data_IF_545475455306
#
_entry.id   IF_545475455306
#
_cell.length_a   1.000
_cell.length_b   1.000
_cell.length_c   1.000
_cell.angle_alpha   90.00
_cell.angle_beta   90.00
_cell.angle_gamma   90.00
#
_symmetry.space_group_name_H-M   'P 1'
#
loop_
_entity.id
_entity.type
_entity.pdbx_description
1 polymer ?
#
# COMPACT_ATOMS: atom_id res chain seq x y z
N UNK A 1 -26.50 4.19 17.71
CA UNK A 1 -26.60 3.87 16.40
C UNK A 1 -25.61 3.13 16.00
N UNK A 2 -25.55 1.92 15.68
CA UNK A 2 -24.18 1.26 14.98
C UNK A 2 -23.99 2.03 13.73
N UNK A 3 -23.14 2.72 13.47
CA UNK A 3 -23.22 3.29 12.35
C UNK A 3 -22.64 1.25 11.64
N UNK A 4 -23.52 1.12 10.29
CA UNK A 4 -23.14 -0.07 9.40
C UNK A 4 -21.50 0.50 9.12
N UNK A 5 -20.89 -0.54 9.42
CA UNK A 5 -19.25 -1.10 9.19
C UNK A 5 -18.63 -0.41 7.74
N UNK A 6 -17.71 0.48 7.63
CA UNK A 6 -17.75 0.81 6.32
C UNK A 6 -16.78 -0.16 5.51
N UNK A 7 -17.58 -0.44 4.11
CA UNK A 7 -16.85 -1.53 3.72
C UNK A 7 -15.70 -0.73 3.21
N UNK A 8 -14.66 -1.52 3.26
CA UNK A 8 -13.13 -1.47 3.02
C UNK A 8 -12.87 -1.74 1.67
N UNK A 9 -12.31 -0.55 1.07
CA UNK A 9 -11.94 0.09 -0.39
C UNK A 9 -10.41 -0.47 -0.23
N UNK A 10 -10.33 -1.37 -1.32
CA UNK A 10 -9.24 -1.82 -2.33
C UNK A 10 -8.36 -0.60 -1.89
N UNK A 11 -6.82 -0.42 -2.33
CA UNK A 11 -5.69 0.05 -2.27
C UNK A 11 -5.89 0.39 -4.22
N UNK A 12 -6.13 -0.47 -4.65
CA UNK A 12 -5.63 -0.52 -6.06
C UNK A 12 -6.68 0.25 -6.75
N UNK A 13 -7.72 0.10 -5.89
CA UNK A 13 -9.54 1.39 -6.35
C UNK A 13 -9.21 2.75 -6.76
N UNK A 14 -8.00 3.02 -5.76
CA UNK A 14 -7.46 4.23 -5.59
C UNK A 14 -6.77 5.04 -6.80
N UNK A 15 -5.70 3.51 -7.18
CA UNK A 15 -5.15 3.24 -8.35
C UNK A 15 -6.08 3.58 -9.52
N UNK A 16 -7.02 2.46 -9.78
CA UNK A 16 -8.06 2.53 -10.93
C UNK A 16 -8.67 3.74 -10.57
N UNK A 17 -9.66 4.29 -9.90
CA UNK A 17 -10.24 5.84 -9.73
C UNK A 17 -9.52 6.90 -10.78
N UNK A 18 -8.30 7.33 -9.88
CA UNK A 18 -7.33 8.03 -10.36
C UNK A 18 -7.08 7.87 -11.75
N UNK A 19 -6.97 6.60 -12.18
CA UNK A 19 -6.74 6.77 -13.67
C UNK A 19 -8.16 6.44 -14.23
N UNK A 20 -8.94 6.16 -14.31
CA UNK A 20 -10.43 6.17 -15.00
C UNK A 20 -11.33 5.39 -14.11
N UNK A 21 -12.45 6.53 -13.96
CA UNK A 21 -13.67 6.17 -12.83
C UNK A 21 -14.34 4.74 -13.47
N UNK A 22 -14.90 4.81 -14.40
CA UNK A 22 -15.43 4.28 -15.56
C UNK A 22 -14.73 2.82 -15.53
N UNK A 23 -13.24 2.44 -15.64
CA UNK A 23 -12.83 1.59 -15.92
C UNK A 23 -12.73 0.72 -14.56
N UNK A 24 -12.54 1.91 -12.96
CA UNK A 24 -12.27 1.41 -11.59
C UNK A 24 -13.49 0.56 -11.38
N UNK A 25 -15.01 1.39 -11.53
CA UNK A 25 -16.05 0.54 -11.55
C UNK A 25 -16.45 -1.09 -12.29
N UNK A 26 -16.02 -0.84 -13.75
CA UNK A 26 -15.57 -2.32 -14.32
C UNK A 26 -14.89 -3.49 -13.62
N UNK A 27 -13.82 -3.20 -13.09
CA UNK A 27 -12.67 -3.61 -12.31
C UNK A 27 -13.39 -4.37 -10.82
N UNK A 28 -13.60 -3.30 -9.78
CA UNK A 28 -14.18 -3.81 -8.76
C UNK A 28 -15.69 -3.88 -8.44
N UNK A 29 -17.03 -3.56 -9.53
CA UNK A 29 -18.37 -4.05 -9.04
C UNK A 29 -18.29 -5.70 -9.15
N UNK A 30 -17.06 -5.97 -9.36
CA UNK A 30 -17.37 -7.89 -9.27
C UNK A 30 -17.19 -8.60 -8.32
N UNK A 31 -16.52 -8.08 -7.44
CA UNK A 31 -16.24 -8.08 -5.75
C UNK A 31 -15.39 -8.80 -5.38
N UNK A 32 -14.61 -9.95 -6.53
CA UNK A 32 -13.59 -11.05 -6.04
C UNK A 32 -12.73 -10.80 -5.33
N UNK A 33 -12.21 -9.40 -5.28
CA UNK A 33 -10.79 -9.27 -4.92
C UNK A 33 -10.83 -8.91 -2.68
N UNK A 34 -12.43 -8.31 -2.44
CA UNK A 34 -12.37 -8.44 -1.29
C UNK A 34 -12.39 -9.07 -0.23
N UNK A 35 -12.76 -10.58 -0.38
CA UNK A 35 -12.58 -11.34 0.38
C UNK A 35 -11.60 -12.36 0.61
N UNK A 36 -10.71 -11.94 -0.15
CA UNK A 36 -9.21 -12.96 -0.41
C UNK A 36 -8.09 -11.31 0.44
N UNK A 37 -8.77 -10.52 0.77
CA UNK A 37 -7.69 -9.63 1.58
C UNK A 37 -8.27 -9.84 2.74
N UNK A 38 -9.56 -9.73 2.73
CA UNK A 38 -10.09 -9.36 4.32
C UNK A 38 -9.75 -11.22 5.37
N UNK A 39 -9.35 -12.20 4.61
CA UNK A 39 -8.43 -13.64 4.93
C UNK A 39 -7.04 -13.45 5.18
N UNK A 40 -6.46 -12.48 4.43
CA UNK A 40 -5.05 -11.98 4.37
C UNK A 40 -4.77 -11.23 5.51
N UNK A 41 -5.69 -10.31 6.13
CA UNK A 41 -5.77 -9.32 6.93
C UNK A 41 -5.31 -10.26 8.02
N UNK A 42 -6.78 -11.18 8.49
CA UNK A 42 -7.18 -11.91 9.72
C UNK A 42 -5.71 -12.95 9.71
N UNK A 43 -4.82 -13.61 8.81
CA UNK A 43 -3.78 -14.06 8.64
C UNK A 43 -2.49 -13.32 8.98
N UNK A 44 -2.60 -11.68 8.98
CA UNK A 44 -1.07 -10.82 9.16
C UNK A 44 -0.94 -10.81 10.32
N UNK A 45 -2.73 -10.52 10.91
CA UNK A 45 -2.75 -10.35 12.48
C UNK A 45 -1.96 -11.16 13.13
N UNK A 46 -2.37 -12.62 12.88
CA UNK A 46 -2.01 -13.82 13.74
C UNK A 46 -0.59 -13.74 13.16
N UNK A 47 -0.21 -13.76 12.19
CA UNK A 47 1.04 -13.64 11.73
C UNK A 47 2.68 -12.56 12.75
N UNK A 48 1.59 -11.61 12.79
CA UNK A 48 2.17 -10.89 13.64
C UNK A 48 3.04 -10.96 15.11
N UNK A 49 1.86 -12.21 15.48
CA UNK A 49 2.04 -12.96 16.78
C UNK A 49 3.79 -13.74 16.71
N UNK A 50 3.89 -14.43 15.52
CA UNK A 50 4.82 -15.38 15.08
C UNK A 50 5.90 -15.20 14.36
N UNK A 51 6.77 -14.03 14.11
CA UNK A 51 7.76 -13.48 13.16
C UNK A 51 9.16 -13.98 13.20
N UNK A 52 9.45 -14.77 12.01
CA UNK A 52 10.61 -14.95 11.90
C UNK A 52 10.96 -15.28 10.32
N UNK A 53 10.96 -14.19 9.53
CA UNK A 53 11.70 -14.38 7.96
C UNK A 53 12.16 -13.45 7.75
N UNK A 54 13.55 -12.96 7.15
CA UNK A 54 13.60 -12.00 6.84
C UNK A 54 15.16 -12.15 5.62
N UNK A 55 14.68 -11.27 4.56
CA UNK A 55 15.66 -11.28 3.55
C UNK A 55 16.75 -9.58 3.85
N UNK A 56 17.66 -9.85 3.71
CA UNK A 56 18.26 -8.68 4.61
C UNK A 56 18.74 -8.25 3.50
N UNK A 57 18.95 -6.95 2.84
CA UNK A 57 19.75 -6.39 1.54
C UNK A 57 21.22 -6.00 1.91
N UNK A 58 22.26 -5.96 1.29
CA UNK A 58 23.63 -5.69 1.24
C UNK A 58 23.38 -4.10 2.56
N UNK A 59 22.95 -3.22 2.35
CA UNK A 59 22.59 -2.19 2.98
C UNK A 59 22.06 -2.21 4.38
N UNK A 60 21.32 -3.82 4.87
CA UNK A 60 21.20 -3.78 6.23
C UNK A 60 19.03 -3.51 6.37
N UNK A 61 18.66 -4.05 5.20
CA UNK A 61 17.08 -3.38 5.48
C UNK A 61 16.63 -4.60 5.30
N UNK A 62 15.26 -4.79 5.80
CA UNK A 62 14.31 -5.72 6.01
C UNK A 62 13.76 -6.03 5.14
N UNK A 63 13.41 -6.44 3.99
CA UNK A 63 12.25 -6.94 3.00
C UNK A 63 11.24 -7.32 3.31
N UNK A 64 10.16 -6.81 3.76
CA UNK A 64 8.42 -7.72 3.25
C UNK A 64 8.24 -7.96 2.52
N UNK A 65 7.70 -9.06 1.56
CA UNK A 65 6.83 -9.15 0.56
C UNK A 65 5.34 -9.10 0.40
N UNK A 66 4.51 -8.47 -0.43
CA UNK A 66 3.49 -9.09 -0.20
C UNK A 66 2.45 -8.70 0.93
N UNK A 67 3.21 -7.81 1.59
CA UNK A 67 2.55 -7.40 3.16
C UNK A 67 0.79 -6.93 3.09
N UNK A 68 0.45 -7.73 3.80
CA UNK A 68 -0.98 -7.17 3.77
C UNK A 68 -0.82 -5.65 4.88
N UNK A 69 -2.19 -4.65 3.97
CA UNK A 69 -2.16 -3.73 4.82
C UNK A 69 -3.54 -2.73 4.87
N UNK A 70 -3.91 -2.05 6.64
CA UNK A 70 -5.31 -1.54 6.08
C UNK A 70 -5.02 -0.30 6.94
N UNK A 71 -6.52 0.61 6.84
CA UNK A 71 -6.77 1.72 7.18
C UNK A 71 -7.87 1.64 8.25
N UNK A 72 -8.46 1.45 9.48
CA UNK A 72 -9.87 1.33 9.70
C UNK A 72 -10.47 2.51 9.44
N UNK A 73 -9.28 3.86 9.88
CA UNK A 73 -9.46 5.13 9.85
C UNK A 73 -9.97 5.69 8.46
N UNK A 74 -9.13 5.28 7.10
CA UNK A 74 -9.86 5.65 5.82
C UNK A 74 -10.36 4.43 5.27
N UNK A 75 -10.99 3.63 6.02
CA UNK A 75 -11.43 2.41 5.70
C UNK A 75 -11.12 1.34 4.23
N UNK A 76 -9.27 1.85 4.44
CA UNK A 76 -8.62 1.58 2.79
C UNK A 76 -8.27 -0.24 3.31
N UNK A 77 -7.96 -1.58 2.55
CA UNK A 77 -7.65 -2.56 2.87
C UNK A 77 -6.68 -2.70 1.42
N UNK A 78 -5.50 -3.66 1.30
CA UNK A 78 -4.66 -4.14 0.39
C UNK A 78 -3.74 -4.59 0.62
N UNK A 79 -2.43 -4.68 -0.34
CA UNK A 79 -1.05 -5.19 0.21
C UNK A 79 -0.05 -3.86 -0.56
N UNK A 80 1.15 -4.05 0.51
CA UNK A 80 2.25 -3.28 0.08
C UNK A 80 3.28 -4.57 -0.99
N UNK A 81 3.59 -4.36 -2.33
CA UNK A 81 4.44 -5.22 -3.06
C UNK A 81 5.67 -5.44 -2.30
N UNK A 82 6.48 -4.55 -1.68
CA UNK A 82 7.32 -4.99 -0.73
C UNK A 82 7.26 -3.88 0.30
N UNK A 83 7.91 -3.40 1.41
CA UNK A 83 8.04 -2.86 2.33
C UNK A 83 9.83 -3.16 3.25
N UNK A 84 10.46 -2.02 3.28
CA UNK A 84 11.98 -2.29 3.62
C UNK A 84 11.80 -1.30 5.06
N UNK A 85 12.34 -2.55 6.29
CA UNK A 85 12.39 -2.17 7.61
C UNK A 85 14.12 -1.62 7.87
N UNK A 86 13.88 -0.77 7.92
CA UNK A 86 15.47 -0.44 8.27
C UNK A 86 15.94 0.06 9.17
N UNK A 87 17.22 -0.32 9.58
CA UNK A 87 17.88 -0.32 11.00
C UNK A 87 17.66 0.90 11.79
N UNK A 88 17.57 2.34 11.54
CA UNK A 88 17.47 3.51 11.57
C UNK A 88 16.12 3.61 11.84
N UNK A 89 14.94 2.54 11.91
CA UNK A 89 13.63 2.61 11.85
C UNK A 89 12.77 3.16 10.51
N UNK A 90 13.10 3.21 9.80
CA UNK A 90 12.78 3.76 8.64
C UNK A 90 11.51 2.77 7.91
N UNK A 91 10.75 3.14 7.91
CA UNK A 91 9.63 2.27 7.11
C UNK A 91 9.56 2.79 5.59
N UNK A 92 9.99 2.05 4.37
CA UNK A 92 9.74 2.48 2.89
C UNK A 92 9.00 1.45 2.21
N UNK A 93 7.86 2.03 1.84
CA UNK A 93 7.09 1.20 0.78
C UNK A 93 7.70 1.26 -0.80
N UNK A 94 7.80 -0.53 -1.46
CA UNK A 94 8.22 -0.10 -2.73
C UNK A 94 6.79 -0.67 -3.33
N UNK A 95 6.37 -0.01 -4.46
CA UNK A 95 5.80 -0.34 -5.36
C UNK A 95 5.96 -0.72 -6.57
N UNK A 96 5.56 -1.86 -6.89
CA UNK A 96 5.96 -2.28 -8.92
C UNK A 96 5.62 -2.18 -9.66
N UNK A 97 5.77 -1.24 -10.48
CA UNK A 97 4.78 -1.32 -11.72
C UNK A 97 5.55 -2.23 -13.12
N UNK A 98 4.96 -2.74 -13.37
CA UNK A 98 5.28 -3.65 -14.99
C UNK A 98 4.61 -2.95 -15.99
N UNK A 99 5.64 -1.59 -16.69
CA UNK A 99 5.26 -0.82 -17.59
C UNK A 99 6.39 0.24 -17.77
N UNK A 100 6.28 0.66 -19.07
CA UNK A 100 7.00 1.63 -19.77
C UNK A 100 6.79 2.94 -18.62
N UNK A 101 8.43 3.35 -18.43
CA UNK A 101 8.16 4.49 -16.96
C UNK A 101 7.35 5.95 -17.65
N UNK A 102 6.16 5.71 -16.82
CA UNK A 102 5.40 7.26 -16.81
C UNK A 102 4.76 7.63 -15.16
N UNK A 103 5.18 9.02 -15.26
CA UNK A 103 5.13 9.29 -14.18
C UNK A 103 3.44 9.58 -14.02
N UNK A 104 2.51 9.24 -13.27
CA UNK A 104 1.40 9.22 -13.28
C UNK A 104 0.44 9.23 -11.77
N UNK A 105 -0.05 10.51 -11.19
CA UNK A 105 -0.56 10.74 -9.93
C UNK A 105 -1.26 9.59 -9.58
N UNK A 106 -1.80 8.50 -9.93
CA UNK A 106 -2.90 7.14 -9.48
C UNK A 106 -1.92 6.68 -8.72
N UNK A 107 -0.36 6.13 -9.27
CA UNK A 107 0.84 5.61 -8.90
C UNK A 107 1.21 6.18 -7.40
N UNK A 108 1.18 7.40 -7.59
CA UNK A 108 1.38 8.04 -6.42
C UNK A 108 0.75 8.05 -5.24
N UNK A 109 -0.72 8.40 -5.94
CA UNK A 109 -1.91 8.01 -4.58
C UNK A 109 -1.81 6.73 -4.04
N UNK A 110 -1.81 5.68 -4.87
CA UNK A 110 -1.85 4.16 -4.10
C UNK A 110 -0.49 4.01 -3.50
N UNK A 111 0.22 4.42 -3.57
CA UNK A 111 2.11 4.25 -2.21
C UNK A 111 1.27 5.28 -1.09
N UNK A 112 1.17 6.38 -1.49
CA UNK A 112 0.43 7.56 -0.71
C UNK A 112 -0.68 6.59 0.60
N UNK A 113 -1.69 5.81 -0.08
CA UNK A 113 -2.71 5.38 0.80
C UNK A 113 -1.77 3.80 1.43
N UNK A 114 -0.98 3.61 0.91
CA UNK A 114 -0.26 1.88 1.48
C UNK A 114 0.54 2.45 2.54
N UNK A 115 1.22 3.45 2.87
CA UNK A 115 2.05 4.52 3.51
C UNK A 115 1.44 4.93 4.76
N UNK A 116 0.11 5.29 4.64
CA UNK A 116 -0.98 5.81 5.45
C UNK A 116 -1.43 4.53 6.26
N UNK A 117 -1.73 3.50 5.59
CA UNK A 117 -2.19 2.27 5.97
C UNK A 117 -0.96 1.85 7.09
N UNK A 118 0.31 1.33 6.46
CA UNK A 118 1.44 1.67 7.71
C UNK A 118 1.76 2.40 8.64
N UNK A 119 1.52 3.89 8.50
CA UNK A 119 1.69 4.60 9.66
C UNK A 119 0.88 4.01 10.65
N UNK A 120 -0.78 3.89 9.99
CA UNK A 120 -1.76 3.82 11.66
C UNK A 120 -1.33 2.40 11.56
N UNK A 121 -1.12 1.10 11.06
CA UNK A 121 -0.86 -0.28 11.74
C UNK A 121 0.62 -0.43 12.15
N UNK A 122 1.29 0.50 12.32
CA UNK A 122 2.82 0.38 13.10
C UNK A 122 2.90 1.74 13.70
N UNK A 123 1.83 2.98 14.07
CA UNK A 123 1.99 3.96 14.98
C UNK A 123 3.48 4.79 14.47
N UNK A 124 4.06 4.73 13.33
CA UNK A 124 5.49 5.23 12.86
C UNK A 124 5.29 5.90 11.74
N UNK A 125 5.97 7.34 11.07
CA UNK A 125 5.56 8.01 10.35
C UNK A 125 6.35 7.11 8.92
N UNK A 126 5.55 7.31 8.07
CA UNK A 126 6.20 6.90 6.53
C UNK A 126 5.90 8.06 5.64
N UNK A 127 7.09 8.74 5.80
CA UNK A 127 7.15 9.99 5.16
C UNK A 127 7.40 9.88 3.73
N UNK A 128 8.04 8.88 2.90
CA UNK A 128 8.41 8.66 1.46
C UNK A 128 8.29 6.93 1.44
N UNK A 129 8.17 6.71 0.33
CA UNK A 129 8.23 5.34 -0.41
C UNK A 129 9.49 5.51 -2.28
N UNK A 130 9.04 4.56 -2.80
CA UNK A 130 9.32 4.02 -4.15
C UNK A 130 8.07 3.72 -4.68
N UNK A 131 8.39 3.94 -6.33
CA UNK A 131 7.60 3.30 -7.73
C UNK A 131 9.19 2.01 -7.79
N UNK A 132 9.17 1.36 -7.75
CA UNK A 132 9.89 0.49 -8.77
C UNK A 132 9.41 0.15 -9.99
N UNK A 133 10.41 0.66 -11.11
CA UNK A 133 9.97 0.09 -12.66
C UNK A 133 10.60 -0.87 -13.25
N UNK A 134 9.83 -2.20 -13.30
CA UNK A 134 11.10 -3.63 -13.39
C UNK A 134 11.06 -3.49 -14.45
N UNK A 135 10.77 -2.85 -15.81
CA UNK A 135 11.18 -2.95 -16.76
C UNK A 135 12.88 -1.75 -17.34
N UNK A 136 12.94 -0.88 -16.25
CA UNK A 136 14.08 -0.23 -15.98
C UNK A 136 15.35 -0.63 -14.93
N UNK A 137 14.43 -1.09 -14.02
CA UNK A 137 15.19 -1.51 -12.91
C UNK A 137 15.48 -0.40 -12.13
N UNK A 138 14.86 0.59 -12.51
CA UNK A 138 15.02 2.03 -11.52
C UNK A 138 13.82 2.55 -10.53
N UNK A 139 14.21 3.09 -9.05
CA UNK A 139 13.52 4.06 -8.05
C UNK A 139 13.00 4.76 -8.54
N UNK A 140 11.92 5.70 -8.20
CA UNK A 140 11.50 7.00 -8.13
C UNK A 140 10.90 7.01 -7.02
N UNK A 141 11.68 7.74 -6.18
CA UNK A 141 11.35 7.99 -4.91
C UNK A 141 10.16 8.99 -5.03
N UNK A 142 8.85 9.26 -3.93
CA UNK A 142 7.64 9.91 -3.95
C UNK A 142 8.08 10.05 -2.53
N UNK A 143 7.44 11.62 -1.73
CA UNK A 143 7.25 12.12 -0.81
C UNK A 143 6.01 11.55 -0.60
N UNK A 144 5.60 11.54 0.56
CA UNK A 144 4.29 11.26 0.86
C UNK A 144 3.42 12.76 1.89
N UNK A 145 3.54 14.04 0.55
CA UNK A 145 3.42 14.69 1.03
C UNK A 145 1.73 15.30 1.70
N UNK A 146 1.55 16.69 2.70
CA UNK A 146 0.19 16.46 2.86
C UNK A 146 -0.38 17.28 2.23
N UNK A 147 -0.76 17.52 0.74
CA UNK A 147 -1.57 17.87 -0.48
C UNK A 147 -1.65 16.34 -0.93
N UNK A 148 -0.53 15.04 -1.07
CA UNK A 148 -0.75 14.18 -1.41
C UNK A 148 -1.55 12.88 -0.65
N UNK A 149 -1.28 13.16 0.93
CA UNK A 149 -2.16 12.71 1.81
C UNK A 149 -3.93 12.90 1.81
N UNK A 150 -4.07 14.42 1.50
CA UNK A 150 -5.51 15.15 1.56
C UNK A 150 -5.89 14.86 0.60
N UNK A 151 -5.62 14.07 -0.74
CA UNK A 151 -5.45 13.44 -1.91
C UNK A 151 -6.42 11.72 -1.37
N UNK A 152 -5.76 10.84 -0.84
CA UNK A 152 -6.04 9.84 -0.61
C UNK A 152 -7.57 9.67 0.23
N UNK A 153 -7.43 11.20 1.41
CA UNK A 153 -8.68 11.32 2.28
C UNK A 153 -9.95 11.79 1.57
N UNK A 154 -9.84 12.22 0.58
CA UNK A 154 -11.40 12.22 -0.82
C UNK A 154 -11.73 11.44 -1.31
#
# INVERSE_FOLDING_TARGET
MQGSPIEPIPLSALNHWAYCPHRCGLIHLDGQFTDNIHTARGNAEHARVDQVSYETSRSGARAEYALPVWSDDLGLIGKCDAVEFWPDGTIYPVEYKHGPKRKWLNDDLQLAAQALCLEEMLGRPVPRGAIFHASSHRRREVAITAELRALVEQ
#
